data_IF_161476432002
#
_entry.id   IF_161476432002
#
_cell.length_a   1.000
_cell.length_b   1.000
_cell.length_c   1.000
_cell.angle_alpha   90.00
_cell.angle_beta   90.00
_cell.angle_gamma   90.00
#
_symmetry.space_group_name_H-M   'P 1'
#
loop_
_entity.id
_entity.type
_entity.pdbx_description
1 polymer ?
#
# COMPACT_ATOMS: atom_id res chain seq x y z
N UNK A 1 -28.37 -52.43 5.35
CA UNK A 1 -27.12 -51.64 6.35
C UNK A 1 -26.13 -50.67 6.24
N UNK A 2 -25.63 -50.97 4.51
CA UNK A 2 -24.85 -50.12 3.59
C UNK A 2 -25.57 -48.56 3.37
N UNK A 3 -26.86 -48.36 3.18
CA UNK A 3 -27.35 -47.03 3.32
C UNK A 3 -27.05 -46.34 4.71
N UNK A 4 -26.73 -47.18 5.82
CA UNK A 4 -26.81 -46.04 6.61
C UNK A 4 -25.57 -45.67 7.14
N UNK A 5 -24.20 -46.22 7.28
CA UNK A 5 -23.10 -46.52 7.25
C UNK A 5 -22.36 -45.13 5.92
N UNK A 6 -23.37 -45.01 4.65
CA UNK A 6 -22.41 -43.82 4.24
C UNK A 6 -23.18 -42.53 4.09
N UNK A 7 -24.34 -42.51 5.12
CA UNK A 7 -24.92 -41.21 5.62
C UNK A 7 -24.29 -41.13 7.09
N UNK A 8 -23.64 -41.74 7.55
CA UNK A 8 -22.95 -41.25 8.79
C UNK A 8 -21.51 -41.07 8.26
N UNK A 9 -20.98 -41.27 7.49
CA UNK A 9 -19.97 -41.22 7.00
C UNK A 9 -20.07 -40.09 6.12
N UNK A 10 -20.96 -39.57 5.49
CA UNK A 10 -21.30 -38.30 4.89
C UNK A 10 -21.65 -37.12 5.72
N UNK A 11 -22.24 -36.93 6.95
CA UNK A 11 -22.28 -36.29 8.03
C UNK A 11 -21.13 -36.25 8.68
N UNK A 12 -20.08 -37.05 9.09
CA UNK A 12 -18.89 -37.07 9.45
C UNK A 12 -17.98 -36.13 8.60
N UNK A 13 -18.03 -36.05 8.10
CA UNK A 13 -16.89 -35.06 6.47
C UNK A 13 -17.64 -33.49 6.47
N UNK A 14 -18.60 -33.38 6.36
CA UNK A 14 -19.60 -32.06 6.40
C UNK A 14 -18.73 -31.32 7.56
N UNK A 15 -18.62 -31.80 9.04
CA UNK A 15 -18.33 -31.51 10.17
C UNK A 15 -17.23 -31.20 10.47
N UNK A 16 -16.27 -31.82 10.01
CA UNK A 16 -14.58 -31.65 9.55
C UNK A 16 -14.27 -30.46 8.58
N UNK A 17 -15.59 -29.63 7.66
CA UNK A 17 -15.52 -28.89 7.31
C UNK A 17 -15.31 -27.47 8.17
N UNK A 18 -13.82 -27.08 8.57
CA UNK A 18 -13.85 -26.06 9.96
C UNK A 18 -14.65 -24.63 9.05
N UNK A 19 -15.19 -24.32 10.30
CA UNK A 19 -15.47 -22.47 9.57
C UNK A 19 -14.36 -21.82 9.38
N UNK A 20 -14.60 -21.07 7.94
CA UNK A 20 -14.10 -19.71 7.86
C UNK A 20 -14.13 -18.88 8.23
N UNK A 21 -13.02 -18.50 9.38
CA UNK A 21 -12.55 -17.28 9.95
C UNK A 21 -12.19 -16.24 9.02
N UNK A 22 -13.77 -15.30 8.61
CA UNK A 22 -13.38 -14.09 8.03
C UNK A 22 -12.98 -13.06 9.30
N UNK A 23 -11.06 -12.74 8.98
CA UNK A 23 -11.01 -11.81 10.01
C UNK A 23 -11.47 -10.48 9.21
N UNK A 24 -12.36 -9.88 10.54
CA UNK A 24 -13.00 -8.61 10.49
C UNK A 24 -11.80 -7.80 10.41
N UNK A 25 -10.95 -7.12 9.93
CA UNK A 25 -9.92 -6.40 9.29
C UNK A 25 -10.53 -5.17 9.73
N UNK A 26 -10.59 -4.58 11.61
CA UNK A 26 -10.70 -3.28 11.65
C UNK A 26 -10.58 -2.45 10.80
N UNK A 27 -11.32 -1.34 9.96
CA UNK A 27 -10.83 -0.28 9.58
C UNK A 27 -9.71 0.56 9.97
N UNK A 28 -9.46 0.72 11.38
CA UNK A 28 -8.20 1.22 12.27
C UNK A 28 -7.31 0.46 12.11
N UNK A 29 -7.13 -0.32 11.81
CA UNK A 29 -5.75 -1.30 11.58
C UNK A 29 -5.44 -0.92 10.34
N UNK A 30 -6.56 -0.92 9.10
CA UNK A 30 -5.80 -0.42 7.80
C UNK A 30 -5.28 1.51 7.70
N UNK A 31 -6.00 2.06 8.36
CA UNK A 31 -5.93 3.07 8.67
C UNK A 31 -4.37 3.49 9.23
N UNK A 32 -4.07 2.90 10.44
CA UNK A 32 -2.47 2.97 10.61
C UNK A 32 -1.71 2.66 10.05
N UNK A 33 -1.97 1.36 8.95
CA UNK A 33 -0.80 1.07 7.97
C UNK A 33 -1.02 1.71 6.59
N UNK A 34 -1.77 2.43 6.33
CA UNK A 34 -1.44 3.46 5.36
C UNK A 34 -0.50 5.16 5.44
N UNK A 35 -0.28 5.30 6.78
CA UNK A 35 -0.06 6.23 7.53
C UNK A 35 1.54 6.14 7.48
N UNK A 36 2.93 6.66 6.33
CA UNK A 36 3.92 6.71 7.25
C UNK A 36 4.53 7.62 7.92
N UNK A 37 4.77 6.97 9.15
CA UNK A 37 5.50 8.41 10.39
C UNK A 37 6.94 8.06 10.15
N UNK A 38 7.31 9.56 9.29
CA UNK A 38 8.79 9.75 9.12
C UNK A 38 9.31 10.17 10.01
N UNK A 39 10.06 10.00 10.82
CA UNK A 39 10.87 10.95 11.90
C UNK A 39 11.93 11.45 11.59
N UNK A 40 12.34 13.14 12.33
CA UNK A 40 12.70 13.75 11.96
C UNK A 40 14.46 13.57 11.19
N UNK A 41 14.81 12.51 11.62
CA UNK A 41 16.14 11.74 11.29
C UNK A 41 16.22 11.23 9.66
N UNK A 42 14.67 10.47 9.65
CA UNK A 42 14.65 9.98 8.12
C UNK A 42 14.26 11.49 7.63
N UNK A 43 13.89 12.43 8.13
CA UNK A 43 13.33 13.76 6.77
C UNK A 43 14.69 14.23 6.70
N UNK A 44 16.03 14.31 7.59
CA UNK A 44 16.90 15.06 7.00
C UNK A 44 17.52 14.06 5.68
N UNK A 45 17.61 12.37 6.34
CA UNK A 45 18.35 11.75 5.20
C UNK A 45 17.60 12.10 3.81
N UNK A 46 15.97 12.15 3.59
CA UNK A 46 15.30 12.28 2.72
C UNK A 46 16.19 13.73 2.19
N UNK A 47 16.63 14.86 2.75
CA UNK A 47 17.12 15.87 1.76
C UNK A 47 18.48 15.82 1.73
N UNK A 48 18.93 14.44 2.37
CA UNK A 48 20.10 14.67 1.64
C UNK A 48 20.49 13.67 0.43
N UNK A 49 18.96 13.32 -0.10
CA UNK A 49 19.25 12.41 -1.76
C UNK A 49 19.42 13.52 -2.70
N UNK A 50 20.44 13.35 -3.53
CA UNK A 50 20.39 14.50 -5.03
C UNK A 50 19.24 14.50 -5.65
N UNK A 51 18.38 13.79 -5.35
CA UNK A 51 17.32 13.97 -6.33
C UNK A 51 16.57 15.02 -5.58
N UNK A 52 16.43 15.15 -4.15
CA UNK A 52 15.53 16.06 -3.33
C UNK A 52 16.28 17.58 -3.54
N UNK A 53 17.52 17.04 -3.32
CA UNK A 53 18.85 18.55 -3.38
C UNK A 53 18.19 19.29 -4.64
N UNK A 54 18.52 18.81 -5.82
CA UNK A 54 18.22 19.25 -6.83
C UNK A 54 17.17 20.03 -7.61
N UNK A 55 15.66 19.47 -6.52
CA UNK A 55 14.43 19.65 -7.19
C UNK A 55 14.35 21.05 -5.60
N UNK A 56 15.24 20.83 -4.74
CA UNK A 56 15.07 22.17 -3.53
C UNK A 56 15.95 23.37 -4.47
N UNK A 57 16.91 23.32 -4.66
CA UNK A 57 17.58 24.07 -5.77
C UNK A 57 16.76 24.62 -7.07
N UNK A 58 16.41 23.93 -7.56
CA UNK A 58 14.67 24.37 -8.45
C UNK A 58 13.78 25.12 -8.04
N UNK A 59 13.98 25.03 -6.96
CA UNK A 59 12.73 25.48 -5.94
C UNK A 59 13.34 26.84 -5.42
N UNK A 60 14.70 27.41 -6.05
CA UNK A 60 15.43 28.37 -5.21
C UNK A 60 15.76 28.02 -3.27
N UNK A 61 15.66 27.02 -3.01
CA UNK A 61 15.35 26.81 -1.70
C UNK A 61 17.06 26.06 -1.66
N UNK A 62 17.96 26.46 -0.93
CA UNK A 62 19.24 25.63 -0.52
C UNK A 62 18.81 24.67 0.67
N UNK A 63 20.01 23.58 0.47
CA UNK A 63 19.40 22.42 1.25
C UNK A 63 20.01 22.46 2.22
N UNK A 64 21.07 23.27 2.83
CA UNK A 64 21.54 24.01 3.80
C UNK A 64 20.32 24.02 4.70
N UNK A 65 19.56 25.16 4.47
CA UNK A 65 18.73 26.10 5.06
C UNK A 65 17.44 25.26 5.38
N UNK A 66 17.39 24.76 4.40
CA UNK A 66 16.34 23.55 4.50
C UNK A 66 16.05 22.61 5.90
N UNK A 67 17.54 21.97 5.86
CA UNK A 67 18.07 21.26 6.67
C UNK A 67 18.05 22.18 8.42
N UNK A 68 18.39 23.29 8.39
CA UNK A 68 18.26 23.88 9.78
C UNK A 68 16.78 24.12 10.25
N UNK A 69 15.74 24.21 8.88
CA UNK A 69 13.97 24.49 9.67
C UNK A 69 13.77 22.98 9.73
N UNK A 70 13.92 21.83 9.60
CA UNK A 70 13.90 20.74 10.12
C UNK A 70 14.34 20.45 11.22
N UNK A 71 15.70 20.99 11.44
CA UNK A 71 16.32 20.65 12.88
C UNK A 71 15.46 21.71 14.03
N UNK A 72 15.05 22.74 13.33
CA UNK A 72 14.29 23.60 14.26
C UNK A 72 12.90 22.80 14.76
N UNK A 73 12.29 22.19 13.88
CA UNK A 73 10.98 21.79 13.92
C UNK A 73 10.98 20.89 15.39
N UNK A 74 9.62 21.42 15.45
CA UNK A 74 8.52 20.91 17.11
C UNK A 74 8.21 19.30 16.84
N UNK A 75 7.66 18.69 17.52
CA UNK A 75 7.28 17.11 17.46
C UNK A 75 5.49 17.65 16.41
N UNK A 76 5.22 18.52 16.77
CA UNK A 76 3.64 18.68 16.59
C UNK A 76 3.80 19.41 14.97
N UNK A 77 4.88 20.39 14.53
CA UNK A 77 5.32 20.71 12.93
C UNK A 77 5.76 19.30 12.18
N UNK A 78 6.51 18.38 12.70
CA UNK A 78 6.65 17.26 12.18
C UNK A 78 5.62 16.50 12.26
N UNK A 79 4.68 16.09 12.55
CA UNK A 79 3.06 15.35 12.49
C UNK A 79 2.68 16.19 11.04
N UNK A 80 2.28 17.59 10.94
CA UNK A 80 1.95 18.25 10.46
C UNK A 80 2.45 17.91 8.56
N UNK A 81 4.20 18.37 8.63
CA UNK A 81 4.69 17.38 7.75
C UNK A 81 4.42 16.29 7.07
N UNK A 82 4.17 15.44 8.60
CA UNK A 82 4.02 14.15 8.20
C UNK A 82 2.42 13.94 7.50
N UNK A 83 1.53 14.58 7.49
CA UNK A 83 0.22 14.39 7.14
C UNK A 83 0.32 14.66 5.94
N UNK A 84 0.97 16.47 5.32
CA UNK A 84 1.33 16.68 3.88
C UNK A 84 1.87 15.65 3.38
N UNK A 85 3.09 15.11 3.31
CA UNK A 85 3.86 14.25 2.88
C UNK A 85 2.92 12.65 2.67
N UNK A 86 2.16 12.34 3.51
CA UNK A 86 1.50 11.59 3.15
C UNK A 86 0.11 11.69 1.97
N UNK A 87 -0.84 13.00 2.06
CA UNK A 87 -1.37 13.88 1.16
C UNK A 87 -0.93 13.89 -0.16
N UNK A 88 0.50 14.29 -0.25
CA UNK A 88 1.48 14.13 -1.86
C UNK A 88 1.08 12.69 -2.55
N UNK A 89 0.98 13.07 -3.85
CA UNK A 89 0.48 11.50 -4.61
C UNK A 89 2.04 10.89 -4.37
N UNK A 90 2.21 9.85 -4.18
CA UNK A 90 3.47 9.13 -4.17
C UNK A 90 3.73 8.95 -5.53
N UNK A 91 4.37 9.97 -6.22
CA UNK A 91 4.15 10.47 -7.41
C UNK A 91 5.45 10.05 -8.14
N UNK A 92 6.47 9.04 -7.43
CA UNK A 92 7.64 8.85 -8.40
C UNK A 92 7.58 8.02 -9.50
N UNK A 93 8.58 7.23 -9.85
CA UNK A 93 8.19 6.45 -11.28
C UNK A 93 7.90 4.97 -10.47
N UNK A 94 8.10 5.01 -9.60
CA UNK A 94 7.61 3.19 -8.83
C UNK A 94 6.27 3.80 -8.71
N UNK A 95 5.77 4.80 -8.35
CA UNK A 95 4.25 4.89 -8.49
C UNK A 95 3.31 4.91 -9.81
N UNK A 96 4.19 5.48 -10.72
CA UNK A 96 3.64 5.15 -12.16
C UNK A 96 3.93 4.20 -12.33
N UNK A 97 4.85 3.40 -12.32
CA UNK A 97 5.21 1.86 -12.57
C UNK A 97 3.48 1.01 -12.04
N UNK A 98 3.89 1.13 -11.08
CA UNK A 98 2.67 0.31 -9.84
C UNK A 98 0.96 0.76 -10.67
N UNK A 99 0.49 2.01 -11.10
CA UNK A 99 -0.68 2.49 -11.38
C UNK A 99 -0.91 1.77 -12.68
N UNK A 100 0.61 2.25 -13.55
CA UNK A 100 0.09 1.27 -15.20
C UNK A 100 0.16 -0.16 -14.90
N UNK A 101 0.70 -0.84 -13.83
CA UNK A 101 0.95 -2.55 -14.11
C UNK A 101 -0.91 -2.35 -13.31
N UNK A 102 -1.26 -1.87 -12.58
CA UNK A 102 -2.98 -2.27 -11.69
C UNK A 102 -3.82 -1.69 -12.74
N UNK A 103 -3.54 -0.36 -13.88
CA UNK A 103 -4.90 -0.34 -14.53
C UNK A 103 -4.43 -1.56 -15.82
N UNK A 104 -2.95 -2.02 -15.85
CA UNK A 104 -3.09 -3.27 -17.33
C UNK A 104 -3.96 -4.56 -16.53
N UNK A 105 -4.09 -4.66 -15.50
CA UNK A 105 -4.30 -5.75 -14.40
C UNK A 105 -5.82 -5.87 -14.37
N UNK A 106 -6.60 -4.40 -14.39
CA UNK A 106 -8.11 -4.38 -14.46
C UNK A 106 -8.41 -4.63 -15.93
N UNK A 107 -7.31 -4.39 -16.92
CA UNK A 107 -7.87 -4.33 -18.29
C UNK A 107 -8.31 -5.92 -18.88
N UNK A 108 -6.94 -7.13 -18.26
CA UNK A 108 -6.93 -8.39 -18.31
C UNK A 108 -8.22 -8.77 -17.77
N UNK A 109 -8.59 -8.30 -16.42
CA UNK A 109 -9.70 -8.93 -15.43
C UNK A 109 -10.93 -8.94 -16.62
N UNK A 110 -11.13 -7.67 -17.12
CA UNK A 110 -12.18 -6.83 -18.51
C UNK A 110 -12.23 -7.94 -19.69
N UNK A 111 -11.16 -8.61 -20.18
CA UNK A 111 -10.93 -9.32 -21.11
C UNK A 111 -10.61 -8.76 -22.24
N UNK A 112 -9.44 -7.49 -21.84
CA UNK A 112 -9.56 -6.35 -23.21
C UNK A 112 -8.13 -6.56 -23.47
N UNK A 113 -7.14 -6.94 -22.64
CA UNK A 113 -5.75 -7.48 -22.55
C UNK A 113 -5.62 -8.68 -22.24
N UNK A 114 -4.51 -8.82 -22.85
CA UNK A 114 -3.61 -10.11 -22.04
C UNK A 114 -2.11 -10.81 -21.85
N UNK A 115 -2.29 -9.65 -20.41
CA UNK A 115 -0.21 -9.27 -20.31
C UNK A 115 0.08 -10.01 -18.67
N UNK A 116 -0.96 -10.74 -18.44
CA UNK A 116 -0.95 -11.59 -17.14
C UNK A 116 -1.92 -12.87 -17.03
N UNK A 117 -0.76 -13.86 -17.49
CA UNK A 117 -1.45 -15.34 -18.07
C UNK A 117 -1.97 -15.71 -16.73
N UNK A 118 -1.73 -15.23 -15.56
CA UNK A 118 -2.16 -16.51 -14.47
C UNK A 118 -3.73 -15.22 -14.25
N UNK A 119 -3.89 -14.14 -14.65
CA UNK A 119 -5.39 -13.34 -14.49
C UNK A 119 -6.69 -14.40 -15.63
N UNK A 120 -7.52 -14.86 -15.27
CA UNK A 120 -8.45 -15.02 -15.86
C UNK A 120 -9.71 -14.27 -15.90
N UNK A 121 -10.28 -13.79 -16.95
CA UNK A 121 -10.88 -13.02 -17.65
C UNK A 121 -12.89 -13.04 -16.84
N UNK A 122 -13.20 -12.06 -16.51
CA UNK A 122 -14.70 -12.58 -15.67
C UNK A 122 -15.90 -12.67 -16.63
N UNK A 123 -15.50 -12.47 -17.95
CA UNK A 123 -16.48 -12.44 -19.42
C UNK A 123 -16.53 -13.69 -19.89
N UNK A 124 -15.81 -14.77 -19.52
CA UNK A 124 -15.56 -16.01 -20.34
C UNK A 124 -16.64 -17.40 -19.44
#
# INVERSE_FOLDING_TARGET
MTKLITLVSALLFTLAMGTASAGVYSSNQVLNQAHYQFSKQQVLTMVDSSEVQAQLEALGVSPADAKSRINNMTQNELTALNEQMNNMPAGGIVGAIVTVLAVVALLDLLGVTDVYPFIRPINS
#
